data_IF_735278404677
#
_entry.id   IF_735278404677
#
_cell.length_a   1.000
_cell.length_b   1.000
_cell.length_c   1.000
_cell.angle_alpha   90.00
_cell.angle_beta   90.00
_cell.angle_gamma   90.00
#
_symmetry.space_group_name_H-M   'P 1'
#
loop_
_entity.id
_entity.type
_entity.pdbx_description
1 polymer ?
#
# COMPACT_ATOMS: atom_id res chain seq x y z
N UNK A 1 -9.36 12.17 -12.86
CA UNK A 1 -9.65 10.99 -12.06
C UNK A 1 -8.74 11.46 -11.18
N UNK A 2 -8.43 11.24 -9.64
CA UNK A 2 -7.07 11.25 -8.87
C UNK A 2 -7.47 9.98 -8.29
N UNK A 3 -6.64 8.81 -8.62
CA UNK A 3 -6.72 7.74 -7.96
C UNK A 3 -5.43 7.93 -6.83
N UNK A 4 -6.40 8.02 -5.38
CA UNK A 4 -5.60 7.51 -4.64
C UNK A 4 -5.41 6.28 -3.33
N UNK A 5 -4.76 6.16 -2.77
CA UNK A 5 -4.40 4.83 -2.12
C UNK A 5 -5.23 5.23 -0.82
N UNK A 6 -6.07 4.40 -0.16
CA UNK A 6 -6.64 4.07 0.86
C UNK A 6 -5.37 2.99 1.85
N UNK A 7 -4.90 3.16 2.61
CA UNK A 7 -3.51 2.21 3.53
C UNK A 7 -4.29 2.06 4.52
N UNK A 8 -4.36 1.06 4.78
CA UNK A 8 -4.54 0.74 6.95
C UNK A 8 -3.42 0.09 7.23
N UNK A 9 -2.63 0.30 8.62
CA UNK A 9 -1.65 -0.15 8.85
C UNK A 9 -1.22 0.28 9.75
N UNK A 10 -0.42 -0.50 10.48
CA UNK A 10 0.55 -0.23 12.08
C UNK A 10 1.71 0.56 11.51
N UNK A 11 2.02 0.35 10.62
CA UNK A 11 3.20 1.05 10.06
C UNK A 11 3.62 2.49 10.20
N UNK A 12 4.16 3.03 11.32
CA UNK A 12 4.14 4.28 11.40
C UNK A 12 4.33 5.57 10.71
N UNK A 13 5.48 5.59 9.73
CA UNK A 13 5.50 6.03 8.61
C UNK A 13 5.54 4.93 7.46
N UNK A 14 4.59 5.09 6.29
CA UNK A 14 4.50 4.68 4.53
C UNK A 14 4.27 5.94 3.98
N UNK A 15 5.53 5.59 2.87
CA UNK A 15 5.25 6.64 2.09
C UNK A 15 4.87 5.50 0.94
N UNK A 16 3.69 6.32 -0.16
CA UNK A 16 2.94 5.89 -1.41
C UNK A 16 3.16 6.48 -2.07
N UNK A 17 3.29 5.71 -3.56
CA UNK A 17 3.14 6.52 -4.68
C UNK A 17 1.91 5.67 -5.96
N UNK A 18 0.92 5.98 -6.55
CA UNK A 18 0.44 5.61 -7.37
C UNK A 18 0.71 6.13 -8.82
N UNK A 19 0.78 5.13 -9.65
CA UNK A 19 1.28 6.20 -11.17
C UNK A 19 0.80 4.64 -12.21
N UNK A 20 0.41 5.64 -13.28
CA UNK A 20 -0.34 4.62 -14.24
C UNK A 20 0.83 4.22 -15.25
N UNK A 21 0.34 2.77 -15.66
CA UNK A 21 1.58 2.08 -16.46
C UNK A 21 0.79 2.06 -17.66
N UNK A 22 1.59 2.57 -18.85
CA UNK A 22 0.70 2.55 -20.05
C UNK A 22 0.79 1.07 -20.50
N UNK A 23 1.87 0.46 -20.05
CA UNK A 23 2.25 -0.71 -20.68
C UNK A 23 0.79 -2.36 -20.50
N UNK A 24 0.20 -2.08 -19.20
CA UNK A 24 0.18 -2.81 -18.51
C UNK A 24 -1.99 -2.46 -18.62
N UNK A 25 -1.85 -0.99 -19.25
CA UNK A 25 -3.03 -0.09 -18.93
C UNK A 25 -3.65 -0.15 -17.54
N UNK A 26 -2.68 0.02 -16.20
CA UNK A 26 -3.02 -0.17 -14.87
C UNK A 26 -2.43 0.71 -14.40
N UNK A 27 -2.86 0.16 -12.92
CA UNK A 27 -2.43 1.52 -11.94
C UNK A 27 -1.04 0.31 -11.17
N UNK A 28 -0.09 1.04 -10.85
CA UNK A 28 1.14 0.73 -10.07
C UNK A 28 1.46 1.74 -8.92
N UNK A 29 0.89 0.77 -7.94
CA UNK A 29 1.46 1.21 -6.60
C UNK A 29 2.92 1.11 -6.04
N UNK A 30 3.52 1.95 -5.44
CA UNK A 30 5.03 1.81 -4.85
C UNK A 30 4.61 1.94 -3.53
N UNK A 31 4.85 1.38 -2.08
CA UNK A 31 5.14 1.57 -1.20
C UNK A 31 6.39 1.59 -0.67
N UNK A 32 6.70 2.41 0.25
CA UNK A 32 7.82 2.52 0.90
C UNK A 32 7.66 2.10 2.36
N UNK A 33 7.86 1.51 3.19
CA UNK A 33 7.71 1.47 5.00
C UNK A 33 9.16 1.49 5.78
N UNK A 34 8.59 2.01 6.66
CA UNK A 34 9.46 2.23 7.72
C UNK A 34 9.19 1.78 9.11
N UNK A 35 9.89 0.21 8.90
CA UNK A 35 9.56 -0.62 9.87
C UNK A 35 10.58 0.32 11.49
N UNK A 36 9.87 0.23 12.30
CA UNK A 36 9.99 0.89 14.27
C UNK A 36 10.53 -0.18 14.75
N UNK A 37 10.38 -1.31 14.74
CA UNK A 37 10.62 -2.45 16.06
C UNK A 37 10.73 -3.63 14.61
N UNK A 38 11.76 -4.35 14.65
CA UNK A 38 12.20 -5.09 13.34
C UNK A 38 11.50 -6.68 14.24
N UNK A 39 11.95 -6.57 16.08
CA UNK A 39 11.42 -7.57 16.66
C UNK A 39 9.69 -7.91 16.34
N UNK A 40 8.81 -7.37 15.96
CA UNK A 40 7.53 -7.32 15.67
C UNK A 40 7.07 -7.18 14.22
N UNK A 41 6.14 -8.26 14.24
CA UNK A 41 5.31 -8.17 12.71
C UNK A 41 5.05 -7.17 12.84
N UNK A 42 4.92 -6.59 11.24
CA UNK A 42 4.56 -5.18 11.04
C UNK A 42 2.87 -6.07 9.90
N UNK A 43 2.42 -5.67 9.70
CA UNK A 43 0.92 -5.78 8.82
C UNK A 43 0.43 -4.39 8.25
N UNK A 44 0.35 -4.78 6.88
CA UNK A 44 0.38 -3.68 5.80
C UNK A 44 -0.64 -3.73 4.82
N UNK A 45 -1.67 -3.14 4.53
CA UNK A 45 -2.82 -2.95 4.09
C UNK A 45 -3.25 -2.36 3.17
N UNK A 46 -3.58 -2.59 1.30
CA UNK A 46 -3.66 -1.53 0.93
C UNK A 46 -4.85 -1.53 -0.15
N UNK A 47 -5.58 -0.73 -0.97
CA UNK A 47 -6.23 -0.52 -2.13
C UNK A 47 -6.44 0.18 -2.60
N UNK A 48 -6.40 0.39 -3.75
CA UNK A 48 -6.86 1.71 -5.09
C UNK A 48 -8.29 1.97 -5.03
N UNK A 49 -8.36 3.46 -4.40
CA UNK A 49 -9.87 3.91 -4.05
C UNK A 49 -9.43 5.14 -5.34
N UNK A 50 -10.69 5.47 -5.80
CA UNK A 50 -10.73 6.86 -6.72
C UNK A 50 -12.08 7.40 -6.10
N UNK A 51 -12.21 8.74 -4.99
CA UNK A 51 -13.21 9.53 -4.26
C UNK A 51 -13.47 7.97 -3.48
N UNK A 52 -14.67 7.55 -3.16
CA UNK A 52 -15.91 6.79 -2.47
C UNK A 52 -15.85 5.38 -3.26
N UNK A 53 -15.42 5.36 -4.52
CA UNK A 53 -15.09 4.15 -5.44
C UNK A 53 -13.82 3.30 -5.16
N UNK A 54 -13.95 2.01 -4.04
CA UNK A 54 -12.90 1.07 -4.26
C UNK A 54 -12.78 0.46 -5.94
N UNK A 55 -11.47 0.61 -6.49
CA UNK A 55 -10.85 0.02 -7.83
C UNK A 55 -10.27 -1.29 -7.77
N UNK A 56 -9.89 -1.61 -6.77
CA UNK A 56 -9.05 -2.87 -6.74
C UNK A 56 -9.19 -3.77 -5.30
N UNK A 57 -8.60 -5.10 -5.36
CA UNK A 57 -8.86 -5.87 -3.91
C UNK A 57 -8.38 -5.13 -2.76
N UNK A 58 -8.16 -5.56 -1.58
CA UNK A 58 -7.57 -5.23 -0.74
C UNK A 58 -6.20 -6.47 -0.44
N UNK A 59 -4.90 -5.97 -1.01
CA UNK A 59 -3.77 -6.32 -0.64
C UNK A 59 -3.47 -5.85 0.66
N UNK A 60 -3.08 -7.61 1.41
CA UNK A 60 -2.39 -7.64 2.76
C UNK A 60 -1.22 -8.26 2.69
N UNK A 61 -0.73 -7.56 3.40
CA UNK A 61 1.09 -8.11 3.22
C UNK A 61 1.28 -8.09 5.23
N UNK A 62 1.64 -9.23 5.60
CA UNK A 62 2.36 -9.39 6.56
C UNK A 62 4.03 -9.33 6.35
N UNK A 63 5.10 -8.00 7.12
CA UNK A 63 6.06 -8.63 7.48
C UNK A 63 6.82 -9.18 8.33
N UNK A 64 7.20 -10.63 8.87
CA UNK A 64 7.71 -10.98 10.21
C UNK A 64 8.97 -9.93 10.84
N UNK A 65 8.57 -10.82 11.91
CA UNK A 65 10.01 -10.37 12.78
C UNK A 65 11.19 -10.88 12.03
N UNK A 66 12.16 -9.85 12.52
CA UNK A 66 13.79 -10.10 11.99
C UNK A 66 13.94 -10.39 10.92
N UNK A 67 13.02 -9.64 9.77
CA UNK A 67 13.78 -9.81 8.40
C UNK A 67 14.73 -8.77 7.59
#
# INVERSE_FOLDING_TARGET
>A
MHTSLAAMGIAQHAQSTVRYNPVTKGWRLVMRVKVKDAKKTTEMRAALVNADQTLSETWSYQLPANE
#
